data_IF_488174211229
#
_entry.id   IF_488174211229
#
_cell.length_a   1.000
_cell.length_b   1.000
_cell.length_c   1.000
_cell.angle_alpha   90.00
_cell.angle_beta   90.00
_cell.angle_gamma   90.00
#
_symmetry.space_group_name_H-M   'P 1'
#
loop_
_entity.id
_entity.type
_entity.pdbx_description
1 polymer ?
#
# COMPACT_ATOMS: atom_id res chain seq x y z
N UNK A 1 67.97 -16.35 -7.99
CA UNK A 1 66.47 -15.28 -8.45
C UNK A 1 64.77 -15.92 -8.57
N UNK A 2 64.56 -15.35 -7.69
CA UNK A 2 62.65 -15.61 -7.15
C UNK A 2 61.97 -14.51 -7.63
N UNK A 3 61.78 -14.78 -8.67
CA UNK A 3 60.29 -14.04 -8.93
C UNK A 3 59.01 -13.89 -8.36
N UNK A 4 58.37 -13.30 -7.40
CA UNK A 4 56.88 -13.04 -7.36
C UNK A 4 56.12 -12.42 -8.16
N UNK A 5 55.45 -13.46 -8.76
CA UNK A 5 54.63 -12.29 -9.21
C UNK A 5 53.12 -12.11 -8.45
N UNK A 6 52.79 -10.94 -8.80
CA UNK A 6 52.18 -10.70 -7.86
C UNK A 6 50.01 -11.06 -8.42
N UNK A 7 49.39 -11.67 -7.78
CA UNK A 7 48.45 -12.00 -8.34
C UNK A 7 47.19 -10.70 -8.11
N UNK A 8 47.13 -10.45 -9.26
CA UNK A 8 45.24 -9.34 -9.18
C UNK A 8 44.61 -9.77 -8.71
N UNK A 9 43.76 -9.54 -7.60
CA UNK A 9 42.79 -9.55 -6.95
C UNK A 9 41.61 -8.61 -7.74
N UNK A 10 41.04 -9.04 -8.86
CA UNK A 10 40.59 -7.79 -9.68
C UNK A 10 38.86 -7.73 -8.54
N UNK A 11 38.63 -6.66 -7.65
CA UNK A 11 37.49 -6.22 -7.29
C UNK A 11 36.49 -6.11 -8.41
N UNK A 12 35.27 -7.18 -8.69
CA UNK A 12 34.29 -7.15 -9.21
C UNK A 12 33.23 -5.90 -8.39
N UNK A 13 33.09 -4.56 -8.68
CA UNK A 13 32.41 -3.92 -8.09
C UNK A 13 31.10 -4.41 -8.88
N UNK A 14 29.89 -4.71 -7.90
CA UNK A 14 28.64 -5.42 -8.42
C UNK A 14 28.35 -3.52 -7.97
N UNK A 15 27.22 -3.16 -8.79
CA UNK A 15 26.70 -2.00 -9.20
C UNK A 15 25.25 -2.94 -8.49
N UNK A 16 24.97 -2.45 -6.97
CA UNK A 16 23.37 -2.33 -6.25
C UNK A 16 22.14 -1.54 -7.79
N UNK A 17 22.03 -1.83 -8.30
CA UNK A 17 20.64 -1.01 -8.40
C UNK A 17 19.32 -0.78 -8.49
N UNK A 18 19.13 0.01 -7.44
CA UNK A 18 17.60 0.38 -6.64
C UNK A 18 16.97 0.94 -8.01
N UNK A 19 15.76 0.21 -8.22
CA UNK A 19 14.58 0.26 -8.68
C UNK A 19 13.41 1.16 -8.37
N UNK A 20 12.81 1.77 -8.70
CA UNK A 20 11.91 2.47 -8.49
C UNK A 20 10.39 1.76 -9.28
N UNK A 21 9.14 0.62 -8.70
CA UNK A 21 8.36 0.48 -8.93
C UNK A 21 7.18 0.88 -8.54
N UNK A 22 6.58 1.78 -9.44
CA UNK A 22 5.27 1.93 -9.15
C UNK A 22 3.98 1.11 -9.11
N UNK A 23 3.23 1.30 -8.09
CA UNK A 23 2.13 1.21 -7.69
C UNK A 23 0.76 2.11 -8.24
N UNK A 24 -0.16 1.71 -8.57
CA UNK A 24 -1.32 2.62 -9.04
C UNK A 24 -2.20 2.09 -7.97
N UNK A 25 -2.58 3.18 -7.37
CA UNK A 25 -3.58 2.94 -5.95
C UNK A 25 -5.28 3.73 -6.67
N UNK A 26 -6.33 3.09 -7.05
CA UNK A 26 -7.56 3.66 -7.18
C UNK A 26 -7.91 3.71 -8.34
N UNK A 27 -6.51 3.06 -9.22
CA UNK A 27 -7.10 3.57 -11.03
C UNK A 27 -8.07 2.50 -11.80
N UNK A 28 -8.84 3.41 -12.13
CA UNK A 28 -9.77 2.40 -12.68
C UNK A 28 -10.76 1.52 -11.30
N UNK A 29 -10.99 2.25 -9.62
CA UNK A 29 -11.77 1.11 -9.23
C UNK A 29 -10.80 0.84 -8.00
N UNK A 30 -11.38 0.43 -6.56
CA UNK A 30 -10.84 -0.28 -5.38
C UNK A 30 -10.02 -1.07 -5.40
N UNK A 31 -8.57 -1.02 -6.22
CA UNK A 31 -7.51 -2.00 -6.44
C UNK A 31 -5.87 -1.62 -6.28
N UNK A 32 -5.34 -2.18 -5.90
CA UNK A 32 -3.59 -1.89 -6.27
C UNK A 32 -3.55 -2.24 -7.73
N UNK A 33 -2.45 -1.86 -9.00
CA UNK A 33 -2.09 -2.13 -9.84
C UNK A 33 -0.66 -1.96 -10.54
N UNK A 34 -0.04 -2.90 -10.05
CA UNK A 34 -0.01 -4.12 -10.27
C UNK A 34 -0.50 -4.84 -8.57
N UNK A 35 -1.16 -5.76 -8.67
CA UNK A 35 -1.41 -6.00 -6.95
C UNK A 35 -0.33 -6.99 -6.55
N UNK A 36 0.50 -7.49 -6.87
CA UNK A 36 2.16 -8.10 -6.47
C UNK A 36 2.99 -7.22 -7.24
N UNK A 37 4.26 -7.30 -6.56
CA UNK A 37 5.54 -7.11 -7.18
C UNK A 37 6.50 -7.95 -6.46
N UNK A 38 7.67 -8.02 -7.30
CA UNK A 38 8.62 -8.53 -6.52
C UNK A 38 9.44 -7.48 -6.72
N UNK A 39 10.55 -7.48 -5.32
CA UNK A 39 11.58 -6.04 -4.96
C UNK A 39 12.67 -6.38 -4.37
N UNK A 40 13.93 -6.02 -4.97
CA UNK A 40 14.93 -6.22 -3.93
C UNK A 40 15.24 -5.57 -2.74
N UNK A 41 16.23 -5.58 -2.01
CA UNK A 41 16.28 -4.57 -0.96
C UNK A 41 16.89 -3.52 -1.58
N UNK A 42 16.81 -2.27 -1.38
CA UNK A 42 17.40 -1.02 -1.86
C UNK A 42 16.29 -0.52 -3.01
N UNK A 43 14.97 -1.16 -3.21
CA UNK A 43 14.24 -0.52 -4.18
C UNK A 43 13.56 0.12 -3.63
N UNK A 44 12.53 0.91 -4.06
CA UNK A 44 11.69 1.73 -3.87
C UNK A 44 10.06 1.56 -4.51
N UNK A 45 9.42 0.98 -3.59
CA UNK A 45 8.21 0.95 -3.94
C UNK A 45 7.34 2.90 -3.79
N UNK A 46 6.42 3.26 -5.47
CA UNK A 46 6.01 4.40 -5.04
C UNK A 46 4.69 3.79 -5.03
N UNK A 47 3.49 3.87 -4.42
CA UNK A 47 2.30 4.21 -4.42
C UNK A 47 1.86 5.60 -5.07
N UNK A 48 1.09 5.75 -6.40
CA UNK A 48 0.99 6.72 -6.90
C UNK A 48 -0.68 6.68 -6.72
N UNK A 49 -1.38 7.65 -5.91
CA UNK A 49 -2.98 7.60 -6.06
C UNK A 49 -3.70 8.31 -7.15
N UNK A 50 -4.90 7.66 -7.48
CA UNK A 50 -5.21 8.47 -8.04
C UNK A 50 -6.78 8.27 -8.49
N UNK A 51 -8.12 9.29 -8.53
CA UNK A 51 -9.27 9.11 -8.58
C UNK A 51 -9.25 10.07 -7.83
N UNK A 52 -10.48 10.75 -7.31
CA UNK A 52 -11.06 11.59 -6.52
C UNK A 52 -11.43 10.28 -5.03
N UNK A 53 -11.18 9.37 -5.07
CA UNK A 53 -11.77 8.59 -3.88
C UNK A 53 -10.65 8.52 -2.74
N UNK A 54 -10.64 8.40 -1.82
CA UNK A 54 -9.67 8.32 -0.74
C UNK A 54 -8.95 6.98 -0.16
N UNK A 55 -7.76 6.52 -0.51
CA UNK A 55 -7.22 5.23 -0.37
C UNK A 55 -6.03 5.44 0.84
N UNK A 56 -5.74 4.36 1.35
CA UNK A 56 -4.44 4.12 2.43
C UNK A 56 -3.60 3.25 1.89
N UNK A 57 -2.39 2.82 2.29
CA UNK A 57 -1.63 2.16 2.03
C UNK A 57 -0.83 1.50 3.70
N UNK A 58 -1.33 0.35 4.25
CA UNK A 58 -1.14 -0.18 5.73
C UNK A 58 -0.93 -1.27 5.75
N UNK A 59 0.70 -1.55 6.32
CA UNK A 59 1.29 -3.05 6.35
C UNK A 59 0.07 -3.60 7.11
N UNK A 60 -0.11 -4.85 6.68
CA UNK A 60 -0.72 -5.74 7.55
C UNK A 60 0.16 -6.49 8.51
N UNK A 61 -0.57 -7.46 9.61
CA UNK A 61 -0.10 -7.74 10.95
C UNK A 61 1.09 -8.95 10.35
N UNK A 62 0.56 -9.38 9.55
CA UNK A 62 1.37 -10.81 9.10
C UNK A 62 0.91 -11.01 7.68
N UNK A 63 1.51 -12.22 7.44
CA UNK A 63 1.52 -12.95 5.44
C UNK A 63 0.42 -13.79 5.58
N UNK A 64 -0.18 -14.88 6.73
CA UNK A 64 -1.40 -15.41 7.20
C UNK A 64 -2.63 -14.54 6.84
N UNK A 65 -3.47 -15.27 5.80
CA UNK A 65 -5.08 -14.94 5.97
C UNK A 65 -5.74 -14.48 6.79
N UNK A 66 -5.42 -14.85 8.39
CA UNK A 66 -6.37 -14.91 9.41
C UNK A 66 -6.06 -13.01 9.86
N UNK A 67 -4.75 -12.21 9.33
CA UNK A 67 -3.89 -11.20 9.42
C UNK A 67 -4.64 -10.08 8.52
N UNK A 68 -5.42 -10.60 6.97
CA UNK A 68 -6.01 -9.44 6.64
C UNK A 68 -7.23 -8.88 6.73
N UNK A 69 -7.02 -7.39 6.70
CA UNK A 69 -7.17 -6.02 6.82
C UNK A 69 -7.08 -5.48 8.68
N UNK A 70 -5.92 -6.38 9.26
CA UNK A 70 -5.70 -6.17 10.29
C UNK A 70 -4.01 -4.89 10.29
N UNK A 71 -3.99 -3.92 11.04
CA UNK A 71 -2.86 -3.17 10.87
C UNK A 71 -2.13 -3.34 11.49
N UNK A 72 -0.80 -3.68 11.54
CA UNK A 72 0.56 -3.96 11.92
C UNK A 72 0.66 -2.96 13.12
N UNK A 73 0.84 -2.89 14.51
CA UNK A 73 1.53 -1.39 15.32
C UNK A 73 3.14 -1.08 14.58
N UNK A 74 3.30 -0.15 14.60
CA UNK A 74 4.21 0.60 14.42
C UNK A 74 4.88 0.65 12.78
N UNK A 75 4.41 -0.51 12.14
CA UNK A 75 4.92 -0.69 10.58
C UNK A 75 3.65 0.61 9.61
N UNK A 76 3.94 0.52 8.36
CA UNK A 76 3.65 1.26 7.60
C UNK A 76 2.27 1.25 7.26
N UNK A 77 1.77 2.94 7.87
CA UNK A 77 0.26 3.11 7.58
C UNK A 77 0.47 4.45 7.31
N UNK A 78 -0.06 4.51 6.37
CA UNK A 78 -0.73 6.24 5.31
C UNK A 78 -1.32 6.88 5.76
N UNK A 79 -1.99 8.21 6.21
CA UNK A 79 -2.94 8.43 5.80
C UNK A 79 -3.98 8.25 4.96
N UNK A 80 -4.91 8.76 4.92
CA UNK A 80 -5.65 8.36 3.50
C UNK A 80 -5.15 9.64 2.32
N UNK A 81 -5.33 9.33 0.94
CA UNK A 81 -4.74 10.15 -0.17
C UNK A 81 -5.92 9.82 -0.81
N UNK A 82 -5.63 11.17 -1.71
CA UNK A 82 -6.70 10.70 -2.92
C UNK A 82 -5.27 11.30 -3.76
N UNK A 83 -6.20 11.92 -5.18
CA UNK A 83 -5.28 12.03 -6.82
C UNK A 83 -4.72 13.14 -6.32
N UNK A 84 -2.97 12.81 -7.06
CA UNK A 84 -1.66 13.38 -7.34
C UNK A 84 -0.52 13.01 -6.08
N UNK A 85 -1.44 12.20 -5.24
CA UNK A 85 -0.47 11.69 -4.02
C UNK A 85 0.38 10.50 -4.35
N UNK A 86 1.45 10.35 -3.92
CA UNK A 86 2.70 9.63 -3.87
C UNK A 86 3.51 9.24 -2.32
N UNK A 87 2.79 7.72 -2.01
CA UNK A 87 3.81 7.32 -0.95
C UNK A 87 4.50 6.26 -1.36
N UNK A 88 5.89 6.70 -0.70
CA UNK A 88 7.01 5.85 -1.22
C UNK A 88 7.68 5.21 -0.16
N UNK A 89 8.00 3.90 -0.19
CA UNK A 89 8.28 2.85 0.71
C UNK A 89 9.30 2.36 0.06
N UNK A 90 10.61 2.41 1.06
CA UNK A 90 12.01 1.85 0.70
C UNK A 90 11.84 0.01 1.19
N UNK A 91 12.24 -0.76 -0.32
CA UNK A 91 12.16 -1.87 0.46
C UNK A 91 13.36 -2.51 1.00
N UNK A 92 13.61 -2.96 2.32
CA UNK A 92 14.86 -3.23 3.69
C UNK A 92 14.74 -4.52 3.34
N UNK A 93 14.05 -5.60 3.11
CA UNK A 93 14.51 -6.62 2.97
C UNK A 93 13.55 -7.49 1.94
N UNK A 94 13.52 -8.65 1.46
CA UNK A 94 12.77 -9.64 0.37
C UNK A 94 11.88 -10.43 1.13
N UNK A 95 11.76 -10.40 2.27
CA UNK A 95 10.49 -10.99 3.05
C UNK A 95 9.73 -10.35 2.29
N UNK A 96 8.49 -11.60 2.35
CA UNK A 96 6.82 -10.86 2.45
C UNK A 96 6.17 -9.49 3.31
N UNK A 97 5.42 -8.79 2.42
CA UNK A 97 5.15 -7.74 2.79
C UNK A 97 3.78 -7.67 2.65
N UNK A 98 2.80 -7.54 3.65
CA UNK A 98 0.97 -7.51 2.92
C UNK A 98 0.33 -6.26 3.18
N UNK A 99 -0.03 -5.66 2.34
CA UNK A 99 -0.30 -4.18 2.62
C UNK A 99 -2.00 -4.95 2.05
N UNK A 100 -2.68 -3.49 3.03
CA UNK A 100 -4.48 -3.25 2.40
C UNK A 100 -5.05 -1.62 2.55
N UNK A 101 -5.69 -1.52 1.38
CA UNK A 101 -6.07 -0.68 2.08
C UNK A 101 -7.66 -0.33 2.78
N UNK A 102 -7.57 0.49 4.14
CA UNK A 102 -8.26 0.42 5.33
C UNK A 102 -9.42 0.46 4.64
N UNK A 103 -10.18 1.45 3.96
CA UNK A 103 -11.72 1.83 3.48
C UNK A 103 -12.49 0.71 2.91
N UNK A 104 -11.07 -0.32 1.87
CA UNK A 104 -11.78 -1.24 0.75
C UNK A 104 -11.24 -2.45 0.87
N UNK A 105 -10.65 -3.16 2.42
CA UNK A 105 -10.00 -4.41 2.40
C UNK A 105 -11.45 -5.07 2.45
N UNK A 106 -11.80 -5.39 3.74
CA UNK A 106 -13.33 -5.90 3.96
C UNK A 106 -14.25 -6.05 3.05
N UNK A 107 -15.13 -5.10 2.49
CA UNK A 107 -15.83 -4.71 1.23
C UNK A 107 -15.00 -5.18 -0.19
N UNK A 108 -13.83 -5.25 -0.67
CA UNK A 108 -13.51 -5.67 -2.09
C UNK A 108 -12.07 -6.31 -1.94
N UNK A 109 -12.13 -6.73 -0.89
CA UNK A 109 -10.53 -7.11 -0.53
C UNK A 109 -9.53 -6.17 -1.58
N UNK A 110 -9.58 -5.43 -1.34
CA UNK A 110 -8.04 -4.25 -1.96
C UNK A 110 -6.86 -4.49 -0.74
N UNK A 111 -5.78 -5.16 -1.76
CA UNK A 111 -4.88 -5.69 -0.91
C UNK A 111 -3.85 -5.88 -1.79
N UNK A 112 -2.32 -5.60 -1.57
CA UNK A 112 -1.21 -6.03 -2.48
C UNK A 112 -0.32 -6.41 -1.61
N UNK A 113 0.80 -7.23 -2.40
CA UNK A 113 1.78 -8.15 -1.69
C UNK A 113 3.14 -7.71 -2.30
N UNK A 114 4.06 -7.57 -1.73
CA UNK A 114 5.43 -7.49 -2.01
C UNK A 114 5.99 -8.71 -1.53
N UNK A 115 6.82 -8.94 -2.90
CA UNK A 115 7.72 -10.42 -2.13
C UNK A 115 6.45 -11.69 -1.85
N UNK A 116 5.43 -11.95 -2.89
CA UNK A 116 4.83 -12.99 -2.48
C UNK A 116 5.45 -14.39 -2.36
N UNK A 117 4.73 -14.79 -0.96
CA UNK A 117 5.20 -15.94 -0.09
C UNK A 117 4.66 -16.99 -0.24
N UNK A 118 4.16 -18.08 0.56
CA UNK A 118 3.09 -19.18 0.17
C UNK A 118 1.44 -18.51 -0.08
N UNK A 119 0.88 -17.60 1.02
CA UNK A 119 -0.55 -16.98 0.43
C UNK A 119 -0.49 -16.51 -0.82
N UNK A 120 -0.94 -16.44 -1.56
CA UNK A 120 -1.55 -15.61 -2.90
C UNK A 120 -2.10 -14.66 -2.97
N UNK A 121 -1.89 -13.21 -3.52
CA UNK A 121 -2.50 -11.83 -3.43
C UNK A 121 -4.58 -12.79 -3.51
N UNK A 122 -4.92 -13.57 -4.41
CA UNK A 122 -6.20 -13.98 -4.73
C UNK A 122 -6.97 -14.17 -3.21
N UNK A 123 -5.72 -15.47 -2.56
CA UNK A 123 -6.50 -16.21 -1.27
C UNK A 123 -6.38 -14.95 -0.28
N UNK A 124 -5.39 -14.19 -0.10
CA UNK A 124 -5.54 -12.74 0.93
C UNK A 124 -6.71 -11.98 0.48
N UNK A 125 -7.09 -11.72 -0.58
CA UNK A 125 -7.83 -10.79 -1.41
C UNK A 125 -9.15 -11.58 -0.68
N UNK A 126 -9.77 -12.76 -0.86
CA UNK A 126 -10.90 -13.31 -0.53
C UNK A 126 -11.27 -13.45 1.22
N UNK A 127 -9.59 -13.95 1.97
CA UNK A 127 -9.84 -13.96 3.28
C UNK A 127 -10.19 -12.21 3.78
N UNK A 128 -9.75 -11.32 2.97
CA UNK A 128 -9.93 -9.95 3.67
C UNK A 128 -11.42 -9.90 3.32
N UNK A 129 -12.12 -9.83 2.58
CA UNK A 129 -13.62 -10.05 1.74
C UNK A 129 -14.23 -10.60 3.23
N UNK A 130 -13.98 -11.66 4.06
CA UNK A 130 -14.36 -12.31 5.03
C UNK A 130 -13.94 -12.07 6.35
N UNK A 131 -12.74 -10.66 6.54
CA UNK A 131 -13.16 -10.21 7.86
C UNK A 131 -14.19 -9.01 8.18
N UNK A 132 -14.54 -9.23 9.35
CA UNK A 132 -15.81 -8.10 9.75
C UNK A 132 -15.05 -7.27 10.98
N UNK A 133 -14.84 -5.37 10.36
CA UNK A 133 -14.12 -4.82 11.37
C UNK A 133 -13.79 -4.99 12.81
N UNK A 134 -12.43 -4.34 12.77
CA UNK A 134 -12.09 -3.93 14.16
C UNK A 134 -10.77 -2.48 13.55
N UNK A 135 -11.40 -1.89 13.40
CA UNK A 135 -10.97 -0.13 12.98
C UNK A 135 -10.52 0.26 14.29
N UNK A 136 -9.09 0.41 14.22
CA UNK A 136 -8.35 1.34 14.94
C UNK A 136 -7.10 2.43 14.77
N UNK A 137 -7.43 3.35 15.44
CA UNK A 137 -7.06 4.95 14.78
C UNK A 137 -5.73 5.04 13.89
N UNK A 138 -5.83 5.98 13.62
CA UNK A 138 -4.84 6.94 13.03
C UNK A 138 -3.78 7.35 13.87
N UNK A 139 -2.42 7.39 13.41
CA UNK A 139 -1.44 7.83 14.06
C UNK A 139 -0.23 7.88 12.49
N UNK A 140 -0.33 8.97 12.42
CA UNK A 140 0.67 9.86 11.14
C UNK A 140 2.18 9.55 11.36
N UNK A 141 2.83 8.98 11.74
CA UNK A 141 4.40 9.09 11.20
C UNK A 141 5.34 9.26 10.46
N UNK A 142 5.13 10.88 10.15
CA UNK A 142 5.60 11.00 8.94
C UNK A 142 7.30 11.13 9.34
N UNK A 143 8.15 10.47 8.60
CA UNK A 143 9.42 10.94 9.12
C UNK A 143 10.39 12.00 8.34
N UNK A 144 11.08 12.71 9.03
CA UNK A 144 11.47 13.72 8.29
C UNK A 144 12.83 14.21 9.64
N UNK A 145 14.01 13.83 8.98
CA UNK A 145 14.77 14.16 10.19
C UNK A 145 15.58 16.02 9.86
N UNK A 146 15.78 15.83 11.24
CA UNK A 146 16.98 17.12 11.86
C UNK A 146 16.26 18.53 11.72
N UNK A 147 15.97 18.68 13.23
CA UNK A 147 16.86 19.83 14.10
C UNK A 147 17.00 19.50 15.19
N UNK A 148 17.81 19.52 16.48
CA UNK A 148 17.64 19.46 17.61
C UNK A 148 17.63 20.90 18.53
N UNK A 149 17.03 21.33 19.52
CA UNK A 149 17.13 22.06 20.34
C UNK A 149 16.46 21.72 21.46
N UNK A 150 17.26 21.35 22.59
CA UNK A 150 16.69 21.37 24.12
C UNK A 150 15.56 22.38 24.26
N UNK A 151 15.08 22.21 25.26
CA UNK A 151 14.34 23.00 26.44
C UNK A 151 13.28 22.54 27.30
N UNK A 152 14.55 22.21 29.05
CA UNK A 152 13.55 21.63 30.20
C UNK A 152 12.66 22.66 30.50
N UNK A 153 11.81 22.27 31.55
CA UNK A 153 11.02 22.63 32.67
C UNK A 153 9.34 22.39 31.86
N UNK A 154 8.44 22.55 33.40
CA UNK A 154 8.68 22.01 34.39
C UNK A 154 6.69 21.82 34.90
N UNK A 155 6.82 20.83 36.00
CA UNK A 155 5.11 20.05 36.36
C UNK A 155 4.19 21.51 36.54
N UNK A 156 3.47 21.39 37.00
CA UNK A 156 2.08 22.05 37.46
C UNK A 156 1.15 22.56 36.95
N UNK A 157 -0.26 22.57 37.09
CA UNK A 157 -1.29 21.88 37.86
C UNK A 157 -2.51 22.93 37.61
N UNK A 158 -3.37 21.66 37.91
CA UNK A 158 -5.00 22.18 38.48
C UNK A 158 -5.81 22.45 37.38
N UNK A 159 -6.70 21.50 38.11
CA UNK A 159 -8.22 22.05 38.28
C UNK A 159 -9.31 22.28 37.29
N UNK A 160 -10.34 21.20 37.47
CA UNK A 160 -11.84 21.16 37.09
C UNK A 160 -12.68 22.29 36.66
N UNK A 161 -13.40 21.32 35.96
CA UNK A 161 -15.09 22.56 35.67
C UNK A 161 -16.13 21.57 34.93
N UNK A 162 -16.57 20.29 35.27
CA UNK A 162 -18.17 20.67 35.72
C UNK A 162 -19.38 20.40 34.85
N UNK A 163 -20.18 20.01 34.62
CA UNK A 163 -21.55 20.44 33.81
C UNK A 163 -21.81 19.61 32.91
N UNK A 164 -22.37 18.13 32.39
CA UNK A 164 -23.56 18.19 32.17
C UNK A 164 -24.14 19.52 30.80
N UNK A 165 -25.00 19.11 29.66
CA UNK A 165 -26.16 18.27 30.10
C UNK A 165 -26.65 17.97 28.45
N UNK A 166 -27.67 17.23 28.45
CA UNK A 166 -28.43 16.49 27.17
C UNK A 166 -28.31 17.11 25.81
N UNK A 167 -28.83 16.02 24.79
CA UNK A 167 -30.24 16.40 24.32
C UNK A 167 -29.68 15.68 22.43
N UNK A 168 -30.74 14.33 23.08
CA UNK A 168 -31.55 14.41 21.42
C UNK A 168 -31.10 14.08 20.23
N UNK A 169 -30.70 13.26 19.45
CA UNK A 169 -32.52 12.82 18.92
C UNK A 169 -32.28 11.44 18.01
N UNK A 170 -33.68 10.97 17.80
CA UNK A 170 -33.96 9.68 16.70
C UNK A 170 -33.14 8.81 15.89
N UNK A 171 -33.91 7.84 15.90
CA UNK A 171 -33.41 7.00 15.21
C UNK A 171 -34.22 7.37 13.86
N UNK A 172 -34.13 6.30 12.69
CA UNK A 172 -35.12 5.94 11.35
C UNK A 172 -35.13 4.43 11.27
N UNK A 173 -36.53 4.46 11.76
CA UNK A 173 -36.72 2.78 11.05
C UNK A 173 -36.88 2.95 9.36
N UNK A 174 -36.71 1.35 8.94
CA UNK A 174 -36.53 1.51 7.76
C UNK A 174 -37.97 1.31 7.18
N UNK A 175 -38.06 1.54 5.45
CA UNK A 175 -38.84 1.13 4.57
C UNK A 175 -38.21 1.06 3.35
N UNK A 176 -38.19 -0.30 2.95
CA UNK A 176 -38.53 -0.63 1.55
C UNK A 176 -37.90 -0.47 0.15
N UNK A 177 -37.12 -0.30 -0.69
CA UNK A 177 -37.21 -1.37 -1.91
C UNK A 177 -38.81 -1.08 -2.91
N UNK A 178 -37.97 -0.73 -4.00
CA UNK A 178 -38.64 -0.39 -5.30
C UNK A 178 -37.67 -1.29 -6.62
N UNK A 179 -37.86 -2.06 -7.07
CA UNK A 179 -37.98 -3.09 -7.97
C UNK A 179 -37.26 -2.18 -9.32
N UNK A 180 -36.44 -2.93 -10.18
CA UNK A 180 -36.73 -2.80 -11.62
C UNK A 180 -35.79 -2.46 -12.92
N UNK A 181 -35.25 -2.29 -13.49
CA UNK A 181 -35.10 -3.37 -14.96
C UNK A 181 -34.04 -3.14 -15.82
N UNK A 182 -32.97 -3.84 -16.16
CA UNK A 182 -33.10 -4.79 -17.29
C UNK A 182 -32.19 -3.86 -18.41
N UNK A 183 -31.37 -4.90 -18.96
CA UNK A 183 -31.35 -4.66 -20.71
C UNK A 183 -30.32 -3.39 -20.72
N UNK A 184 -28.76 -4.11 -21.53
CA UNK A 184 -28.76 -4.45 -22.81
C UNK A 184 -27.26 -4.20 -23.16
N UNK A 185 -26.87 -4.96 -24.01
CA UNK A 185 -25.77 -5.39 -24.50
C UNK A 185 -25.39 -4.56 -25.70
N UNK A 186 -24.05 -4.32 -25.99
CA UNK A 186 -23.21 -4.85 -26.93
C UNK A 186 -21.97 -4.56 -27.34
N UNK A 187 -21.26 -5.44 -27.41
CA UNK A 187 -19.55 -5.18 -27.92
C UNK A 187 -19.66 -3.87 -29.12
N UNK A 188 -17.89 -3.31 -29.27
CA UNK A 188 -17.60 -2.82 -30.02
C UNK A 188 -16.23 -3.72 -30.81
N UNK A 189 -16.33 -3.88 -31.68
CA UNK A 189 -15.09 -4.38 -32.68
C UNK A 189 -14.27 -3.30 -33.30
N UNK A 190 -13.22 -3.61 -33.68
CA UNK A 190 -12.48 -2.66 -34.47
C UNK A 190 -10.58 -2.57 -34.09
N UNK A 191 -10.00 -3.47 -34.48
CA UNK A 191 -9.45 -3.71 -36.01
C UNK A 191 -8.06 -2.97 -36.10
N UNK A 192 -7.32 -3.27 -36.09
CA UNK A 192 -5.55 -2.65 -37.53
C UNK A 192 -4.98 -1.78 -36.12
N UNK A 193 -3.52 -1.51 -36.60
CA UNK A 193 -3.12 -2.65 -38.20
C UNK A 193 -1.79 -2.10 -37.41
N UNK A 194 -0.51 -3.42 -37.88
CA UNK A 194 0.80 -3.16 -38.45
C UNK A 194 1.85 -2.30 -37.68
N UNK A 195 3.17 -3.42 -37.99
CA UNK A 195 4.64 -2.84 -38.35
C UNK A 195 4.95 -2.54 -36.73
N UNK A 196 6.84 -2.33 -36.56
CA UNK A 196 7.76 -2.46 -37.59
C UNK A 196 8.69 -3.47 -37.05
N UNK A 197 9.52 -4.51 -37.64
CA UNK A 197 10.91 -5.19 -37.66
C UNK A 197 11.46 -4.16 -37.21
N UNK A 198 12.93 -3.93 -36.25
CA UNK A 198 14.27 -3.73 -36.61
C UNK A 198 15.09 -4.57 -35.42
N UNK A 199 15.85 -5.77 -35.79
CA UNK A 199 17.38 -5.90 -36.25
C UNK A 199 17.84 -5.85 -35.28
N UNK A 200 18.37 -7.10 -34.92
CA UNK A 200 19.54 -7.57 -33.95
C UNK A 200 21.00 -6.95 -34.77
N UNK A 201 22.04 -6.36 -34.19
CA UNK A 201 23.24 -6.32 -34.34
C UNK A 201 24.45 -6.87 -33.68
N UNK A 202 24.95 -7.84 -34.14
CA UNK A 202 26.13 -8.72 -32.80
C UNK A 202 27.31 -7.63 -33.21
N UNK A 203 27.83 -7.04 -32.10
CA UNK A 203 29.71 -7.26 -32.76
C UNK A 203 30.02 -6.52 -30.83
#
# INVERSE_FOLDING_TARGET
MFFRAPLILAALAACVSAANITVQVGQGGDKFSPTSVTAAQGDTISFVFHENMEHNVIEAQGTDTATACQPKEGALHSALQNEAAVVSVPVNSTDPVYIFCGPHCESKGMVFIINPGTVSVEQYAAAAKGQSSSSSSAASSGSSTAAASSSTRAASSSAAGAASSSSGSSAPAATSARTGAAQVAKPVLGAGVAGVLLAALLA
#
